data_IF_077048678700
#
_entry.id   IF_077048678700
#
_cell.length_a   1.000
_cell.length_b   1.000
_cell.length_c   1.000
_cell.angle_alpha   90.00
_cell.angle_beta   90.00
_cell.angle_gamma   90.00
#
_symmetry.space_group_name_H-M   'P 1'
#
loop_
_entity.id
_entity.type
_entity.pdbx_description
1 polymer ?
#
# COMPACT_ATOMS: atom_id res chain seq x y z
N UNK A 1 -20.33 9.42 10.00
CA UNK A 1 -19.76 9.78 8.87
C UNK A 1 -19.12 9.06 7.99
N UNK A 2 -19.69 8.61 7.22
CA UNK A 2 -19.41 7.47 6.67
C UNK A 2 -18.17 7.62 5.75
N UNK A 3 -17.69 8.59 5.50
CA UNK A 3 -16.78 8.87 4.80
C UNK A 3 -15.08 8.68 5.27
N UNK A 4 -15.30 8.62 6.35
CA UNK A 4 -14.01 8.06 7.13
C UNK A 4 -13.74 6.90 7.13
N UNK A 5 -14.73 6.02 6.99
CA UNK A 5 -14.56 4.23 6.79
C UNK A 5 -14.30 3.36 5.06
N UNK A 6 -14.98 4.63 4.02
CA UNK A 6 -14.31 4.93 2.93
C UNK A 6 -13.13 4.46 2.78
N UNK A 7 -12.25 6.09 3.18
CA UNK A 7 -11.17 6.18 3.05
C UNK A 7 -10.21 5.20 3.52
N UNK A 8 -10.25 4.88 4.75
CA UNK A 8 -9.32 3.82 5.37
C UNK A 8 -8.99 2.51 4.23
N UNK A 9 -9.84 2.41 3.24
CA UNK A 9 -9.36 1.39 2.24
C UNK A 9 -9.55 1.63 0.82
N UNK A 10 -8.61 2.73 0.63
CA UNK A 10 -8.10 3.76 -0.07
C UNK A 10 -6.28 3.25 -0.39
N UNK A 11 -6.03 3.38 -1.76
CA UNK A 11 -4.76 3.14 -1.77
C UNK A 11 -3.76 3.84 -0.94
N UNK A 12 -4.31 5.18 -0.74
CA UNK A 12 -3.43 6.47 -0.07
C UNK A 12 -3.49 5.60 1.38
N UNK A 13 -4.24 5.30 2.28
CA UNK A 13 -4.12 4.21 3.41
C UNK A 13 -3.42 3.31 3.39
N UNK A 14 -3.50 2.36 2.56
CA UNK A 14 -2.54 0.84 2.08
C UNK A 14 -1.63 1.52 2.25
N UNK A 15 -0.99 2.35 1.00
CA UNK A 15 0.15 2.57 0.94
C UNK A 15 1.20 2.38 2.03
N UNK A 16 0.30 3.69 2.90
CA UNK A 16 0.94 4.19 4.60
C UNK A 16 0.95 3.53 5.58
N UNK A 17 0.16 2.41 5.44
CA UNK A 17 -0.13 1.38 6.22
C UNK A 17 1.30 0.58 6.06
N UNK A 18 1.54 0.07 4.80
CA UNK A 18 2.60 -0.84 4.35
C UNK A 18 3.91 -0.21 4.59
N UNK A 19 3.94 0.94 4.74
CA UNK A 19 5.33 1.98 5.18
C UNK A 19 5.78 1.69 7.10
N UNK A 20 4.36 1.64 7.48
CA UNK A 20 4.29 1.61 8.68
C UNK A 20 4.73 0.55 9.25
N UNK A 21 4.20 -1.10 8.66
CA UNK A 21 4.14 -2.00 8.95
C UNK A 21 5.53 -2.86 8.39
N UNK A 22 5.83 -2.84 7.36
CA UNK A 22 6.90 -3.12 6.65
C UNK A 22 8.17 -2.69 6.18
N UNK A 23 8.13 -1.16 6.92
CA UNK A 23 8.86 -0.49 5.92
C UNK A 23 10.82 -0.71 6.12
N UNK A 24 10.64 -1.30 7.40
CA UNK A 24 12.19 -1.73 7.76
C UNK A 24 12.34 -3.27 6.79
N UNK A 25 11.61 -4.00 6.27
CA UNK A 25 11.72 -5.37 6.01
C UNK A 25 11.94 -5.49 4.57
N UNK A 26 10.34 -4.68 4.16
CA UNK A 26 10.20 -4.95 2.11
C UNK A 26 10.08 -3.58 1.78
N UNK A 27 10.53 -2.36 2.30
CA UNK A 27 10.12 -0.87 2.22
C UNK A 27 11.42 -0.25 2.09
N UNK A 28 12.39 -0.73 3.04
CA UNK A 28 13.68 -0.21 3.54
C UNK A 28 14.18 0.72 2.53
N UNK A 29 14.53 1.09 1.06
CA UNK A 29 14.85 1.40 -0.17
C UNK A 29 13.78 3.00 -0.48
N UNK A 30 12.56 2.72 0.08
CA UNK A 30 11.38 3.29 -0.85
C UNK A 30 11.53 4.54 0.05
N UNK A 31 10.80 5.73 -0.77
CA UNK A 31 10.51 6.82 0.21
C UNK A 31 9.11 7.03 0.34
N UNK A 32 8.57 7.01 1.57
CA UNK A 32 7.21 7.74 2.23
C UNK A 32 6.91 8.95 1.04
N UNK A 33 5.60 8.69 0.44
CA UNK A 33 5.46 10.12 -0.24
C UNK A 33 3.60 10.38 0.19
N UNK A 34 3.96 11.65 0.59
CA UNK A 34 2.73 12.31 0.80
C UNK A 34 1.32 12.25 -0.26
N UNK A 35 1.25 12.15 -1.01
CA UNK A 35 0.62 11.92 -1.97
C UNK A 35 0.78 11.34 -3.29
N UNK A 36 0.53 9.65 -2.48
CA UNK A 36 1.01 8.62 -3.72
C UNK A 36 0.04 8.53 -4.88
N UNK A 37 0.52 8.30 -5.89
CA UNK A 37 0.00 7.92 -7.04
C UNK A 37 -0.87 6.32 -6.90
N UNK A 38 -1.52 5.84 -7.74
CA UNK A 38 -1.86 4.86 -7.93
C UNK A 38 -0.83 4.11 -8.43
N UNK A 39 0.26 4.24 -9.18
CA UNK A 39 1.24 4.05 -9.75
C UNK A 39 2.64 3.21 -8.82
N UNK A 40 2.33 4.76 -7.23
CA UNK A 40 3.37 4.74 -6.76
C UNK A 40 3.21 3.63 -6.03
N UNK A 41 1.63 3.52 -5.37
CA UNK A 41 1.17 2.32 -4.59
C UNK A 41 1.41 1.04 -5.54
N UNK A 42 1.52 0.76 -6.50
CA UNK A 42 1.31 -0.28 -6.97
C UNK A 42 2.98 -0.74 -7.11
N UNK A 43 3.80 0.39 -7.11
CA UNK A 43 5.44 -0.35 -6.87
C UNK A 43 5.76 -0.52 -5.13
N UNK A 44 5.10 -0.37 -4.21
CA UNK A 44 4.77 -0.29 -2.89
C UNK A 44 4.43 -2.09 -3.00
N UNK A 45 3.19 -2.45 -3.58
CA UNK A 45 2.54 -3.67 -3.66
C UNK A 45 3.59 -4.68 -4.05
N UNK A 46 4.31 -4.52 -5.26
CA UNK A 46 5.25 -5.21 -5.61
C UNK A 46 6.39 -5.72 -5.03
N UNK A 47 7.21 -4.45 -4.09
CA UNK A 47 7.89 -4.52 -3.18
C UNK A 47 7.50 -5.98 -2.12
N UNK A 48 6.52 -5.48 -1.83
CA UNK A 48 5.77 -6.75 -0.51
C UNK A 48 5.69 -7.81 -1.04
N UNK A 49 5.35 -8.08 -2.51
CA UNK A 49 5.35 -9.50 -2.90
C UNK A 49 6.35 -10.08 -2.98
N UNK A 50 7.32 -9.37 -2.92
CA UNK A 50 9.04 -9.83 -3.64
C UNK A 50 9.65 -10.16 -2.42
N UNK A 51 9.70 -9.35 -0.94
CA UNK A 51 10.52 -9.07 -0.40
C UNK A 51 9.95 -9.22 1.35
N UNK A 52 8.41 -9.23 1.33
CA UNK A 52 7.29 -9.12 1.99
C UNK A 52 7.12 -11.04 2.99
N UNK A 53 6.62 -11.32 3.58
CA UNK A 53 6.42 -12.09 4.41
C UNK A 53 4.49 -12.48 3.80
N UNK A 54 3.68 -13.50 4.04
CA UNK A 54 2.57 -13.57 3.35
C UNK A 54 1.50 -12.40 3.91
N UNK A 55 1.51 -11.74 5.55
CA UNK A 55 0.92 -10.78 5.63
C UNK A 55 1.22 -9.48 4.71
N UNK A 56 2.52 -9.65 4.62
CA UNK A 56 3.09 -8.23 3.47
C UNK A 56 2.35 -8.57 2.32
N UNK A 57 2.32 -9.65 1.79
CA UNK A 57 1.50 -10.17 0.40
C UNK A 57 0.22 -9.99 0.15
N UNK A 58 -1.07 -10.33 1.36
CA UNK A 58 -2.20 -9.95 1.51
C UNK A 58 -2.65 -8.22 1.61
N UNK A 59 -1.49 -7.68 2.14
CA UNK A 59 -1.84 -6.17 1.91
C UNK A 59 -1.52 -5.68 0.60
N UNK A 60 -0.34 -6.54 -0.11
CA UNK A 60 -0.22 -5.92 -1.73
C UNK A 60 -1.71 -6.11 -2.31
N UNK A 61 -1.98 -7.24 -2.35
CA UNK A 61 -3.53 -7.26 -2.67
C UNK A 61 -4.40 -6.31 -2.62
N UNK A 62 -4.58 -6.20 -1.34
CA UNK A 62 -5.27 -4.40 -1.47
C UNK A 62 -5.52 -3.59 -1.84
N UNK A 63 -3.64 -3.22 -2.10
CA UNK A 63 -3.66 -2.32 -2.32
C UNK A 63 -3.65 -2.25 -4.41
N UNK A 64 -3.29 -3.45 -4.44
CA UNK A 64 -3.96 -3.83 -6.15
C UNK A 64 -5.02 -3.54 -6.64
N UNK A 65 -5.93 -3.69 -5.27
CA UNK A 65 -7.60 -3.82 -5.77
C UNK A 65 -8.16 -2.34 -5.73
N UNK A 66 -7.10 -1.65 -4.75
CA UNK A 66 -7.66 -0.50 -4.33
C UNK A 66 -7.72 0.37 -5.17
N UNK A 67 -6.28 0.18 -6.23
CA UNK A 67 -5.67 0.52 -6.82
C UNK A 67 -6.57 1.02 -8.31
N UNK A 68 -6.92 -0.61 -8.96
CA UNK A 68 -7.79 -0.80 -9.72
C UNK A 68 -9.01 -0.09 -9.77
N UNK A 69 -9.78 0.12 -8.57
CA UNK A 69 -11.08 0.86 -8.24
C UNK A 69 -10.41 2.33 -8.58
N UNK A 70 -9.35 2.95 -8.09
CA UNK A 70 -9.24 4.12 -9.01
C UNK A 70 -8.88 4.33 -9.93
N UNK A 71 -8.42 3.50 -10.35
CA UNK A 71 -8.56 3.95 -12.22
C UNK A 71 -9.52 4.04 -13.02
#
# INVERSE_FOLDING_TARGET
MPTASTQQNDFASLYRRAFEEYGGIALWNKRLLENPTPGDALVVARALRIEGNMQARRLAEEIEQSCRAAL
#
